data_IF_989093626800
#
_entry.id   IF_989093626800
#
_cell.length_a   1.000
_cell.length_b   1.000
_cell.length_c   1.000
_cell.angle_alpha   90.00
_cell.angle_beta   90.00
_cell.angle_gamma   90.00
#
_symmetry.space_group_name_H-M   'P 1'
#
loop_
_entity.id
_entity.type
_entity.pdbx_description
1 polymer ?
#
# COMPACT_ATOMS: atom_id res chain seq x y z
N UNK A 1 15.49 -21.44 -13.79
CA UNK A 1 14.03 -21.82 -13.48
C UNK A 1 13.05 -21.12 -13.64
N UNK A 2 13.62 -19.90 -12.23
CA UNK A 2 12.93 -19.07 -11.46
C UNK A 2 12.54 -17.95 -12.54
N UNK A 3 13.14 -17.57 -13.17
CA UNK A 3 13.27 -16.61 -14.14
C UNK A 3 12.01 -16.80 -15.21
N UNK A 4 11.80 -17.76 -15.43
CA UNK A 4 10.75 -17.92 -16.35
C UNK A 4 9.38 -18.13 -15.71
N UNK A 5 9.40 -18.60 -14.76
CA UNK A 5 8.11 -17.97 -13.92
C UNK A 5 7.39 -16.62 -14.23
N UNK A 6 8.63 -16.16 -13.30
CA UNK A 6 8.55 -14.19 -13.10
C UNK A 6 8.07 -13.81 -14.96
N UNK A 7 8.72 -14.44 -15.93
CA UNK A 7 8.16 -13.56 -16.91
C UNK A 7 6.65 -14.55 -17.78
N UNK A 8 6.42 -15.69 -17.26
CA UNK A 8 5.13 -16.17 -17.60
C UNK A 8 3.75 -15.17 -16.33
N UNK A 9 4.46 -14.87 -15.35
CA UNK A 9 3.45 -13.70 -14.28
C UNK A 9 3.47 -12.74 -14.90
N UNK A 10 4.71 -12.17 -15.08
CA UNK A 10 4.73 -10.58 -16.02
C UNK A 10 3.96 -10.32 -17.19
N UNK A 11 3.98 -11.71 -18.54
CA UNK A 11 2.85 -11.68 -19.28
C UNK A 11 1.50 -11.22 -18.87
N UNK A 12 1.32 -12.47 -17.79
CA UNK A 12 0.09 -12.41 -17.89
C UNK A 12 -0.84 -11.01 -17.15
N UNK A 13 0.29 -10.10 -16.26
CA UNK A 13 -0.12 -9.41 -15.58
C UNK A 13 -0.47 -8.39 -16.94
N UNK A 14 0.61 -8.01 -17.58
CA UNK A 14 0.60 -7.11 -18.48
C UNK A 14 -0.57 -7.55 -19.85
N UNK A 15 -1.08 -8.17 -20.09
CA UNK A 15 -2.53 -8.76 -20.56
C UNK A 15 -3.43 -8.26 -19.92
N UNK A 16 -3.60 -8.73 -18.78
CA UNK A 16 -4.86 -8.78 -18.10
C UNK A 16 -4.75 -6.88 -17.63
N UNK A 17 -4.00 -6.44 -17.17
CA UNK A 17 -4.06 -4.30 -17.00
C UNK A 17 -3.97 -3.98 -18.38
N UNK A 18 -3.71 -4.44 -19.87
CA UNK A 18 -3.65 -3.40 -20.85
C UNK A 18 -5.57 -4.03 -21.45
N UNK A 19 -6.41 -5.12 -21.01
CA UNK A 19 -7.68 -5.59 -21.05
C UNK A 19 -8.66 -4.16 -19.74
N UNK A 20 -8.35 -4.03 -18.89
CA UNK A 20 -8.90 -3.39 -17.56
C UNK A 20 -9.46 -1.74 -18.79
N UNK A 21 -10.53 -1.40 -18.75
CA UNK A 21 -11.38 -0.25 -19.16
C UNK A 21 -11.98 0.61 -18.08
N UNK A 22 -11.15 1.47 -17.41
CA UNK A 22 -11.82 1.50 -15.95
C UNK A 22 -13.21 2.94 -16.35
N UNK A 23 -13.73 3.00 -17.56
CA UNK A 23 -14.95 3.34 -17.79
C UNK A 23 -15.87 2.90 -17.68
N UNK A 24 -15.97 1.22 -18.03
CA UNK A 24 -17.03 0.41 -17.95
C UNK A 24 -16.84 -0.52 -16.53
N UNK A 25 -16.47 0.14 -15.87
CA UNK A 25 -16.19 -1.41 -14.50
C UNK A 25 -17.27 -0.71 -13.56
N UNK A 26 -17.83 -1.72 -13.26
CA UNK A 26 -18.61 -1.95 -11.82
C UNK A 26 -18.25 -0.86 -10.89
N UNK A 27 -17.06 -0.67 -10.52
CA UNK A 27 -16.10 0.10 -9.08
C UNK A 27 -15.66 1.75 -10.08
N UNK A 28 -16.15 1.47 -11.20
CA UNK A 28 -15.91 3.00 -12.33
C UNK A 28 -15.86 4.66 -11.13
N UNK A 29 -16.12 4.33 -10.40
CA UNK A 29 -17.22 5.59 -9.51
C UNK A 29 -16.12 6.12 -8.50
N UNK A 30 -15.79 4.62 -7.94
CA UNK A 30 -14.81 4.93 -6.98
C UNK A 30 -13.17 4.98 -7.31
N UNK A 31 -13.17 4.82 -8.67
CA UNK A 31 -12.04 4.47 -9.38
C UNK A 31 -11.61 6.52 -9.86
N UNK A 32 -12.89 7.04 -9.84
CA UNK A 32 -12.94 8.17 -10.51
C UNK A 32 -12.62 9.38 -9.23
N UNK A 33 -13.21 8.46 -7.61
CA UNK A 33 -13.12 9.42 -6.71
C UNK A 33 -11.62 9.41 -6.24
N UNK A 34 -10.52 8.09 -5.97
CA UNK A 34 -9.21 7.90 -5.87
C UNK A 34 -8.39 9.15 -7.01
N UNK A 35 -8.90 8.46 -8.30
CA UNK A 35 -7.82 9.93 -8.99
C UNK A 35 -8.10 11.17 -8.35
N UNK A 36 -8.95 11.40 -7.90
CA UNK A 36 -9.22 12.67 -6.75
C UNK A 36 -7.89 12.52 -6.05
N UNK A 37 -7.99 11.86 -5.12
CA UNK A 37 -6.88 11.75 -4.00
C UNK A 37 -5.87 11.89 -4.61
N UNK A 38 -4.56 12.85 -3.87
CA UNK A 38 -3.48 13.68 -4.24
C UNK A 38 -2.91 12.76 -2.83
N UNK A 39 -2.25 11.22 -2.98
CA UNK A 39 -1.50 10.90 -1.49
C UNK A 39 0.21 11.16 -1.87
N UNK A 40 0.98 12.43 -0.77
CA UNK A 40 2.26 12.27 -1.11
C UNK A 40 2.87 10.85 -1.63
N UNK A 41 2.43 9.89 -1.08
CA UNK A 41 3.03 8.89 -2.00
C UNK A 41 2.06 7.25 -1.94
N UNK A 42 2.43 6.48 -2.66
CA UNK A 42 1.62 5.41 -3.05
C UNK A 42 2.83 3.95 -2.79
N UNK A 43 2.15 3.40 -2.26
CA UNK A 43 3.41 2.00 -1.91
C UNK A 43 2.10 0.57 -1.73
N UNK A 44 3.18 -0.11 -3.05
CA UNK A 44 2.44 -1.41 -3.63
C UNK A 44 3.33 -2.57 -3.51
N UNK A 45 2.21 -3.64 -2.73
CA UNK A 45 3.14 -4.84 -2.91
C UNK A 45 2.94 -5.46 -4.32
N UNK A 46 2.00 -5.26 -5.59
CA UNK A 46 1.52 -5.55 -7.09
C UNK A 46 2.20 -5.38 -7.69
N UNK A 47 2.55 -5.97 -8.67
CA UNK A 47 3.06 -5.66 -9.54
C UNK A 47 2.51 -5.75 -10.95
N UNK A 48 1.35 -5.48 -11.33
CA UNK A 48 0.70 -4.72 -12.17
C UNK A 48 0.49 -3.15 -12.45
N UNK A 49 0.64 -2.19 -13.53
CA UNK A 49 0.89 -1.02 -13.83
C UNK A 49 -0.71 -0.64 -13.46
N UNK A 50 -1.90 -0.80 -12.69
CA UNK A 50 -3.03 -0.60 -12.52
C UNK A 50 -2.90 0.84 -11.75
N UNK A 51 -1.57 0.94 -10.58
CA UNK A 51 -2.00 2.57 -10.19
C UNK A 51 -1.36 3.69 -11.03
N UNK A 52 -0.40 2.95 -11.61
CA UNK A 52 0.15 3.71 -13.03
C UNK A 52 -0.99 4.42 -13.99
N UNK A 53 -1.74 3.81 -14.16
CA UNK A 53 -3.13 4.17 -15.07
C UNK A 53 -3.91 5.07 -14.12
N UNK A 54 -4.36 4.77 -13.15
CA UNK A 54 -4.82 5.82 -11.96
C UNK A 54 -4.30 6.60 -11.82
N UNK A 55 -3.13 6.86 -11.38
CA UNK A 55 -2.34 8.30 -11.05
C UNK A 55 -1.17 8.79 -12.14
N UNK A 56 -1.97 8.90 -13.29
CA UNK A 56 -1.26 8.92 -14.60
C UNK A 56 0.52 9.83 -14.41
N UNK A 57 0.46 11.04 -13.36
CA UNK A 57 1.19 11.87 -12.71
C UNK A 57 2.09 11.69 -12.25
N UNK A 58 2.07 10.38 -11.98
CA UNK A 58 2.65 9.61 -10.81
C UNK A 58 4.21 8.93 -11.18
N UNK A 59 5.15 9.26 -10.36
CA UNK A 59 6.30 8.33 -10.87
C UNK A 59 6.65 7.00 -10.47
N UNK A 60 6.49 5.94 -11.18
CA UNK A 60 6.40 4.32 -10.56
C UNK A 60 8.21 4.54 -10.21
N UNK A 61 8.53 4.12 -9.01
CA UNK A 61 9.95 3.30 -8.82
C UNK A 61 9.92 2.08 -8.20
N UNK A 62 10.46 1.03 -8.55
CA UNK A 62 10.72 -0.36 -8.76
C UNK A 62 11.84 -0.72 -7.70
N UNK A 63 11.97 -1.48 -6.58
CA UNK A 63 12.30 -2.19 -5.69
C UNK A 63 13.31 -1.35 -5.40
N UNK A 64 14.47 -1.44 -5.24
CA UNK A 64 15.68 -1.36 -4.92
C UNK A 64 16.25 0.39 -5.15
N UNK A 65 15.78 0.51 -6.90
CA UNK A 65 15.55 2.10 -7.00
C UNK A 65 15.35 3.20 -5.87
N UNK A 66 14.19 2.67 -5.00
CA UNK A 66 13.75 3.59 -4.11
C UNK A 66 14.40 3.76 -3.07
N UNK A 67 15.43 3.43 -2.64
CA UNK A 67 16.39 3.97 -1.65
C UNK A 67 17.29 4.94 -2.90
N UNK A 68 17.58 4.90 -4.45
CA UNK A 68 18.36 5.96 -5.18
C UNK A 68 17.56 7.21 -5.44
N UNK A 69 16.57 6.94 -5.57
CA UNK A 69 15.95 8.52 -6.09
C UNK A 69 15.77 9.55 -5.20
N UNK A 70 16.20 10.81 -5.83
CA UNK A 70 16.51 11.79 -5.09
C UNK A 70 15.15 12.20 -5.03
N UNK A 71 14.24 12.75 -3.82
CA UNK A 71 13.47 13.44 -3.69
C UNK A 71 12.68 14.25 -4.87
N UNK A 72 11.83 13.28 -5.42
CA UNK A 72 10.57 13.81 -5.91
C UNK A 72 9.53 14.34 -4.04
N UNK A 73 9.26 15.30 -3.94
CA UNK A 73 8.69 15.55 -3.13
C UNK A 73 7.22 15.24 -3.52
N UNK A 74 6.82 14.79 -4.11
CA UNK A 74 5.26 14.68 -4.27
C UNK A 74 5.19 13.78 -5.40
N UNK A 75 4.24 12.35 -5.37
CA UNK A 75 3.49 11.57 -6.55
C UNK A 75 4.38 10.84 -6.87
N UNK A 76 5.07 9.93 -5.88
CA UNK A 76 5.50 8.68 -6.23
C UNK A 76 4.69 7.36 -5.63
N UNK A 77 4.70 6.48 -6.93
CA UNK A 77 4.36 5.35 -6.44
C UNK A 77 5.77 3.93 -6.41
N UNK A 78 5.79 3.39 -4.91
CA UNK A 78 6.78 2.85 -4.83
C UNK A 78 6.60 1.29 -5.31
N UNK A 79 7.06 0.42 -5.85
CA UNK A 79 6.89 -0.52 -6.18
C UNK A 79 7.48 -1.78 -5.68
N UNK A 80 7.33 -1.47 -3.72
CA UNK A 80 8.13 -2.40 -3.51
C UNK A 80 8.96 -4.47 -3.37
N UNK A 81 7.78 -4.49 -3.80
CA UNK A 81 7.74 -5.84 -4.41
C UNK A 81 8.92 -6.80 -5.94
N UNK A 82 8.50 -5.28 -6.84
CA UNK A 82 8.66 -5.18 -8.36
C UNK A 82 7.86 -4.88 -9.56
N UNK A 83 7.61 -4.76 -10.67
CA UNK A 83 6.85 -4.48 -11.56
C UNK A 83 6.50 -5.61 -12.33
N UNK A 84 6.10 -5.85 -13.31
CA UNK A 84 5.65 -6.52 -14.23
C UNK A 84 6.49 -6.12 -15.61
N UNK A 85 6.87 -4.90 -15.29
CA UNK A 85 7.69 -4.29 -16.83
C UNK A 85 9.17 -4.50 -16.31
N UNK A 86 9.21 -4.29 -15.49
CA UNK A 86 10.80 -5.09 -14.91
C UNK A 86 10.73 -6.64 -14.35
N UNK A 87 11.00 -7.56 -15.21
CA UNK A 87 10.76 -9.03 -14.34
C UNK A 87 12.08 -9.23 -13.28
N UNK A 88 12.51 -9.40 -13.61
CA UNK A 88 13.88 -9.37 -12.64
C UNK A 88 13.79 -8.87 -11.22
N UNK A 89 12.68 -7.62 -11.17
CA UNK A 89 12.70 -6.70 -9.86
C UNK A 89 11.48 -8.04 -9.37
N UNK A 90 10.87 -8.82 -9.69
CA UNK A 90 9.78 -9.04 -9.04
C UNK A 90 10.19 -10.01 -8.04
N UNK A 91 9.44 -10.28 -7.07
CA UNK A 91 9.80 -10.59 -5.50
C UNK A 91 8.89 -11.80 -5.35
N UNK A 92 8.87 -12.90 -5.55
CA UNK A 92 7.68 -14.58 -5.92
C UNK A 92 8.78 -15.10 -4.63
N UNK A 93 9.69 -16.16 -5.23
CA UNK A 93 10.55 -17.09 -4.86
C UNK A 93 10.69 -16.86 -3.35
N UNK A 94 11.26 -17.53 -2.77
CA UNK A 94 12.04 -17.75 -1.27
C UNK A 94 13.53 -16.39 -1.22
N UNK A 95 14.31 -17.40 -2.32
CA UNK A 95 15.53 -16.48 -2.50
C UNK A 95 15.10 -15.22 -2.51
N UNK A 96 13.97 -14.56 -3.71
CA UNK A 96 14.00 -13.42 -3.90
C UNK A 96 13.45 -12.53 -2.52
N UNK A 97 13.07 -13.03 -1.76
CA UNK A 97 12.21 -13.04 -0.43
C UNK A 97 13.59 -12.48 1.07
N UNK A 98 13.94 -13.87 0.91
CA UNK A 98 15.61 -13.34 1.59
C UNK A 98 16.46 -12.21 0.82
N UNK A 99 16.41 -11.82 -0.55
CA UNK A 99 16.46 -10.85 -0.68
C UNK A 99 16.58 -9.34 -0.48
N UNK A 100 15.23 -9.56 -0.49
CA UNK A 100 14.13 -8.35 0.39
C UNK A 100 14.34 -7.95 1.65
N UNK A 101 14.37 -8.90 2.26
CA UNK A 101 14.48 -8.85 3.51
C UNK A 101 15.70 -8.56 3.81
N UNK A 102 16.90 -8.89 3.14
CA UNK A 102 18.44 -7.90 3.51
C UNK A 102 18.19 -6.98 2.99
N UNK A 103 17.39 -6.25 2.26
CA UNK A 103 17.41 -4.78 1.84
C UNK A 103 16.55 -4.11 2.34
N UNK A 104 15.29 -4.66 3.41
CA UNK A 104 14.11 -4.46 4.01
C UNK A 104 14.62 -2.93 4.68
N UNK A 105 15.65 -3.05 5.58
CA UNK A 105 16.10 -1.67 6.54
C UNK A 105 16.08 -0.12 5.60
N UNK A 106 16.53 -0.57 4.24
CA UNK A 106 16.45 0.63 3.54
C UNK A 106 15.43 1.26 3.08
N UNK A 107 14.04 0.18 2.81
CA UNK A 107 12.79 0.60 2.56
C UNK A 107 12.09 0.68 3.83
N UNK A 108 12.09 0.37 4.41
CA UNK A 108 11.81 0.81 6.33
C UNK A 108 12.25 1.86 6.28
N UNK A 109 13.33 2.22 6.78
CA UNK A 109 13.71 3.57 7.25
C UNK A 109 13.41 4.88 6.11
N UNK A 110 13.03 4.54 4.58
CA UNK A 110 12.50 6.32 3.77
C UNK A 110 11.03 5.49 3.95
N UNK A 111 10.15 4.43 5.01
CA UNK A 111 8.71 3.97 4.94
C UNK A 111 8.77 5.14 6.41
N UNK A 112 9.42 4.49 7.25
CA UNK A 112 9.08 5.54 8.88
C UNK A 112 9.41 7.15 8.56
N UNK A 113 10.40 7.65 8.15
CA UNK A 113 9.79 8.96 7.49
C UNK A 113 8.92 9.29 6.91
N UNK A 114 7.90 8.53 6.06
CA UNK A 114 6.63 9.04 5.32
C UNK A 114 5.56 8.60 6.66
N UNK A 115 5.87 7.93 7.70
CA UNK A 115 5.11 7.41 8.82
C UNK A 115 4.76 8.41 9.63
N UNK A 116 5.88 8.92 10.35
CA UNK A 116 6.16 9.95 11.01
C UNK A 116 5.49 11.89 10.53
N UNK A 117 5.67 11.81 9.06
CA UNK A 117 4.76 13.16 8.72
C UNK A 117 3.25 12.79 8.06
N UNK A 118 3.04 12.16 7.57
CA UNK A 118 2.00 11.62 7.08
C UNK A 118 1.11 10.63 8.03
N UNK A 119 -0.58 10.72 7.77
CA UNK A 119 -1.28 9.79 7.95
C UNK A 119 -1.04 8.52 6.88
N UNK A 120 -1.11 7.39 7.25
CA UNK A 120 -1.21 5.94 6.43
C UNK A 120 -2.19 5.47 6.71
N UNK A 121 -3.03 5.39 4.80
CA UNK A 121 -4.10 4.26 5.07
C UNK A 121 -3.54 3.34 3.97
N UNK A 122 -3.79 1.75 4.68
CA UNK A 122 -3.88 0.29 4.26
C UNK A 122 -5.07 0.01 3.89
N UNK A 123 -4.83 -0.24 2.14
CA UNK A 123 -6.22 -0.29 1.50
C UNK A 123 -6.16 -2.08 0.91
N UNK A 124 -6.98 -2.80 0.91
CA UNK A 124 -6.85 -4.06 -0.01
C UNK A 124 -5.90 -5.04 0.57
N UNK A 125 -5.32 -4.41 2.31
CA UNK A 125 -4.47 -5.77 2.78
C UNK A 125 -5.41 -6.57 3.80
N UNK A 126 -5.54 -7.43 4.71
CA UNK A 126 -5.62 -8.65 5.54
C UNK A 126 -4.87 -8.05 6.96
N UNK A 127 -5.24 -8.14 7.85
CA UNK A 127 -4.71 -8.07 9.37
C UNK A 127 -4.05 -9.02 9.25
N UNK A 128 -3.66 -10.34 8.60
CA UNK A 128 -3.16 -11.07 9.01
C UNK A 128 -1.87 -10.94 8.02
N UNK A 129 -2.09 -9.92 7.12
CA UNK A 129 -0.96 -9.74 5.81
C UNK A 129 0.47 -9.19 6.64
N UNK A 130 1.50 -10.62 6.40
CA UNK A 130 2.93 -10.64 7.07
C UNK A 130 3.99 -9.37 6.45
N UNK A 131 3.19 -8.66 5.27
CA UNK A 131 4.41 -7.52 4.94
C UNK A 131 3.57 -5.93 5.35
N UNK A 132 2.18 -6.15 6.26
CA UNK A 132 1.84 -5.34 7.03
C UNK A 132 2.46 -5.31 8.06
N UNK A 133 2.25 -6.78 8.61
CA UNK A 133 2.76 -6.57 10.35
C UNK A 133 3.97 -6.65 10.70
N UNK A 134 4.83 -6.91 9.17
CA UNK A 134 6.73 -6.45 9.73
C UNK A 134 6.39 -5.34 9.14
N UNK A 135 6.41 -4.23 8.89
CA UNK A 135 5.92 -2.67 8.71
C UNK A 135 5.41 -2.05 9.57
N UNK A 136 4.13 -2.38 10.46
CA UNK A 136 3.90 -2.28 11.84
C UNK A 136 4.95 -2.55 12.85
N UNK A 137 5.70 -3.24 13.01
CA UNK A 137 6.48 -3.76 14.40
C UNK A 137 7.74 -3.31 13.69
N UNK A 138 8.12 -2.60 12.85
CA UNK A 138 8.95 -1.63 12.69
C UNK A 138 9.02 -0.12 13.08
N UNK A 139 7.57 0.18 12.34
CA UNK A 139 7.05 1.13 13.50
C UNK A 139 7.16 1.17 14.86
N UNK A 140 6.60 0.16 15.36
CA UNK A 140 5.74 -0.02 16.98
C UNK A 140 7.65 0.18 17.83
N UNK A 141 8.35 -0.24 17.14
CA UNK A 141 9.81 0.08 17.52
C UNK A 141 10.05 1.34 18.13
N UNK A 142 10.15 1.79 16.81
CA UNK A 142 10.07 3.46 17.14
C UNK A 142 9.53 4.75 17.53
N UNK A 143 8.38 4.63 17.61
CA UNK A 143 6.84 5.20 17.72
C UNK A 143 5.92 4.91 19.05
N UNK A 144 5.54 4.36 18.94
CA UNK A 144 4.30 3.57 19.98
C UNK A 144 5.19 2.29 21.05
N UNK A 145 6.22 2.62 21.75
CA UNK A 145 6.35 1.52 22.45
C UNK A 145 5.06 1.28 23.38
N UNK A 146 5.10 -0.23 23.78
CA UNK A 146 4.15 -0.83 25.21
C UNK A 146 2.79 -0.84 24.49
N UNK A 147 2.24 -1.12 23.31
CA UNK A 147 0.86 -1.42 22.72
C UNK A 147 -0.06 0.42 22.66
N UNK A 148 1.09 0.82 22.45
CA UNK A 148 -0.13 2.91 22.37
C UNK A 148 -0.74 2.80 21.30
N UNK A 149 -1.63 3.40 20.88
CA UNK A 149 -2.68 4.10 19.72
C UNK A 149 -1.47 4.45 18.78
N UNK A 150 -0.91 3.73 17.70
CA UNK A 150 -0.63 4.73 16.70
C UNK A 150 -1.72 5.75 15.93
N UNK A 151 -1.60 6.82 15.99
CA UNK A 151 -3.10 7.62 15.92
C UNK A 151 -2.89 7.77 14.70
N UNK A 152 -2.02 8.03 13.61
CA UNK A 152 -1.85 8.59 12.60
C UNK A 152 -2.34 7.21 11.46
N UNK A 153 -2.19 5.80 11.46
CA UNK A 153 -2.62 4.79 11.00
C UNK A 153 -3.67 4.33 10.47
N UNK A 154 -4.50 4.06 9.92
CA UNK A 154 -5.82 3.81 9.31
C UNK A 154 -5.74 2.26 8.50
N UNK A 155 -6.19 1.17 8.97
CA UNK A 155 -7.02 0.12 8.03
C UNK A 155 -7.61 0.47 7.66
N UNK A 156 -7.85 -0.05 6.52
CA UNK A 156 -9.61 0.25 5.66
C UNK A 156 -9.68 -0.78 5.32
N UNK A 157 -10.86 -1.19 5.98
CA UNK A 157 -11.57 -3.50 5.78
C UNK A 157 -12.85 -3.34 5.27
N UNK A 158 -12.94 -4.02 3.73
CA UNK A 158 -14.43 -4.55 3.18
C UNK A 158 -14.67 -5.11 4.52
N UNK A 159 -16.37 -4.87 4.40
CA UNK A 159 -17.28 -5.84 4.81
C UNK A 159 -18.72 -5.80 4.34
N UNK A 160 -19.35 -6.10 3.65
CA UNK A 160 -20.42 -6.03 3.41
C UNK A 160 -21.59 -5.70 4.17
N UNK A 161 -21.43 -6.27 5.44
CA UNK A 161 -22.26 -5.71 6.39
C UNK A 161 -22.47 -4.92 7.37
N UNK A 162 -21.35 -3.43 6.60
CA UNK A 162 -21.02 -2.20 7.22
C UNK A 162 -22.37 -1.33 7.03
N UNK A 163 -23.66 -1.29 7.85
CA UNK A 163 -24.16 -0.16 8.14
C UNK A 163 -23.38 1.33 8.22
N UNK A 164 -23.83 2.03 7.40
CA UNK A 164 -22.84 3.47 7.59
C UNK A 164 -23.10 4.05 9.03
N UNK A 165 -23.48 3.21 9.78
CA UNK A 165 -24.02 3.91 11.31
C UNK A 165 -23.07 3.20 12.40
N UNK A 166 -22.02 3.66 12.04
CA UNK A 166 -20.93 3.11 13.59
C UNK A 166 -21.10 2.18 15.25
N UNK A 167 -21.42 1.14 14.66
CA UNK A 167 -20.96 0.27 15.77
C UNK A 167 -19.58 -0.95 15.26
N UNK A 168 -18.67 -0.40 14.47
CA UNK A 168 -17.99 -1.14 14.42
C UNK A 168 -16.60 -0.20 15.32
N UNK A 169 -15.76 -1.71 15.63
CA UNK A 169 -14.72 -1.44 16.21
C UNK A 169 -13.91 -0.29 15.71
N UNK A 170 -13.74 0.52 16.53
CA UNK A 170 -12.75 1.76 15.74
C UNK A 170 -11.27 1.79 15.75
N UNK A 171 -10.96 0.61 16.41
CA UNK A 171 -9.40 0.56 17.20
C UNK A 171 -8.95 -1.06 16.80
N UNK A 172 -8.23 -1.62 16.52
CA UNK A 172 -7.76 -3.02 16.33
C UNK A 172 -6.27 -3.58 16.93
N UNK A 173 -6.07 -4.37 17.75
CA UNK A 173 -4.67 -4.79 18.29
C UNK A 173 -4.41 -5.49 17.34
N UNK A 174 -3.09 -5.72 16.87
CA UNK A 174 -2.41 -6.83 15.46
C UNK A 174 -1.55 -7.17 16.44
N UNK A 175 -1.11 -8.46 16.34
CA UNK A 175 0.05 -9.28 16.90
C UNK A 175 0.25 -9.21 15.50
N UNK A 176 2.36 -8.70 16.03
CA UNK A 176 3.31 -8.82 14.99
C UNK A 176 4.80 -9.20 15.19
N UNK A 177 4.45 -10.02 16.28
CA UNK A 177 5.34 -10.93 16.49
C UNK A 177 5.31 -11.69 18.21
N UNK A 178 6.20 -12.84 18.17
CA UNK A 178 5.95 -13.30 19.61
C UNK A 178 6.21 -11.61 20.76
N UNK A 179 5.30 -12.18 21.81
CA UNK A 179 4.45 -10.73 22.72
C UNK A 179 4.28 -9.68 22.16
N UNK A 180 4.35 -9.08 20.78
CA UNK A 180 4.21 -7.89 20.23
C UNK A 180 3.10 -7.37 19.62
N UNK A 181 2.20 -6.50 19.85
CA UNK A 181 1.17 -5.91 19.98
C UNK A 181 0.94 -4.29 19.23
N UNK A 182 0.52 -4.07 18.23
CA UNK A 182 0.41 -2.81 17.67
C UNK A 182 -1.09 -2.27 17.59
N UNK A 183 -1.63 -1.33 18.09
CA UNK A 183 -2.98 -0.43 18.68
C UNK A 183 -2.95 0.48 17.09
N UNK A 184 -3.83 -0.15 15.80
CA UNK A 184 -4.29 1.12 14.92
C UNK A 184 -5.50 1.41 14.91
N UNK A 185 -5.83 2.39 13.96
CA UNK A 185 -7.41 2.40 13.92
C UNK A 185 -8.04 2.14 12.49
N UNK A 186 -8.97 1.45 12.66
CA UNK A 186 -9.74 0.41 11.67
C UNK A 186 -11.06 1.31 10.92
N UNK A 187 -11.13 1.36 9.46
CA UNK A 187 -12.25 1.66 8.79
C UNK A 187 -13.02 0.69 8.27
N UNK A 188 -14.24 0.24 8.89
CA UNK A 188 -15.02 -0.71 7.91
C UNK A 188 -15.64 0.00 7.03
N UNK A 189 -16.03 -0.40 5.51
CA UNK A 189 -16.38 0.12 4.59
C UNK A 189 -17.26 -0.68 3.49
N UNK A 190 -18.37 -1.08 3.16
CA UNK A 190 -18.62 -2.07 2.14
C UNK A 190 -18.96 -0.79 0.70
N UNK A 191 -18.21 0.03 0.09
CA UNK A 191 -17.79 0.87 -0.61
C UNK A 191 -17.14 1.97 -0.22
N UNK A 192 -15.56 2.15 -0.76
CA UNK A 192 -14.43 3.14 -0.38
C UNK A 192 -14.34 5.10 -0.99
N UNK A 193 -15.78 4.86 -1.84
CA UNK A 193 -15.98 6.19 -2.67
C UNK A 193 -16.13 6.89 -1.68
N UNK A 194 -16.69 6.69 -0.38
CA UNK A 194 -16.84 7.90 0.62
C UNK A 194 -15.24 8.32 1.12
N UNK A 195 -14.26 7.60 1.47
CA UNK A 195 -13.45 7.44 1.99
C UNK A 195 -12.43 8.71 1.14
N UNK A 196 -12.79 8.36 0.09
CA UNK A 196 -11.75 8.74 -1.24
C UNK A 196 -12.19 10.34 -0.92
N UNK A 197 -13.59 10.56 -1.26
CA UNK A 197 -14.17 11.90 -0.88
C UNK A 197 -13.57 12.78 0.05
N UNK A 198 -13.43 12.26 1.46
CA UNK A 198 -13.08 12.77 2.45
C UNK A 198 -11.68 12.98 2.46
N UNK A 199 -10.67 12.06 1.86
CA UNK A 199 -8.96 12.11 1.28
C UNK A 199 -8.84 13.38 0.39
N UNK A 200 -9.56 13.52 -0.53
CA UNK A 200 -9.76 14.52 -1.54
C UNK A 200 -10.24 15.88 -1.08
N UNK A 201 -11.03 15.91 0.04
CA UNK A 201 -11.57 17.07 0.27
C UNK A 201 -10.62 18.19 0.99
N UNK A 202 -9.44 17.74 1.44
CA UNK A 202 -8.12 18.37 2.45
C UNK A 202 -7.04 18.53 1.64
N UNK A 203 -7.08 18.20 0.55
CA UNK A 203 -5.68 18.62 -0.23
C UNK A 203 -5.96 20.33 -0.91
N UNK A 204 -3.98 20.32 -0.28
CA UNK A 204 -3.92 21.71 -0.34
C UNK A 204 -3.92 22.39 -1.52
N UNK A 205 -4.34 23.23 -2.63
CA UNK A 205 -3.76 24.03 -3.41
C UNK A 205 -2.95 23.95 -3.81
N UNK A 206 -1.33 23.56 -4.56
CA UNK A 206 -0.42 23.26 -4.79
C UNK A 206 -0.20 24.42 -5.70
#
# INVERSE_FOLDING_TARGET
KDIYIKHEIASILNELSNSVDFSNMEYTEEVQKLRKVKPHAIITTNYDDTLEKIFDNYQAIVGHNVVKVNYSSYGEIMKIHGSSHEVESIVITNEDYVDFYKRKKYISAKLLTYFAEHPLFFFGYSINDENIKAILSDIDEIIAPNNALIPNIYLVSFSKDCEATGSHQKELLIGVGENKSVRIKVIYANNFGWIFDALSSNTPEI
#
